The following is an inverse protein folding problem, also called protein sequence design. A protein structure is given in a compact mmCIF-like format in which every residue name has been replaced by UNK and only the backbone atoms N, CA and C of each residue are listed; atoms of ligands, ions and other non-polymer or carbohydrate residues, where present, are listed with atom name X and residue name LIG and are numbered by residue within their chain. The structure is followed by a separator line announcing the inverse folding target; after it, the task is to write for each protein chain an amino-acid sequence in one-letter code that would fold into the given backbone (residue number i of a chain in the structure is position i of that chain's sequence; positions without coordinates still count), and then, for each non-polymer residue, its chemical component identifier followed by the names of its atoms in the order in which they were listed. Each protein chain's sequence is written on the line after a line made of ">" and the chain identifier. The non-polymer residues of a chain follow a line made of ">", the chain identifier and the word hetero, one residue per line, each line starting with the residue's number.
data_IF_213448833925
#
_entry.id   IF_213448833925
#
_cell.length_a   1.000
_cell.length_b   1.000
_cell.length_c   1.000
_cell.angle_alpha   90.00
_cell.angle_beta   90.00
_cell.angle_gamma   90.00
#
_symmetry.space_group_name_H-M   'P 1'
#
loop_
_entity.id
_entity.type
_entity.pdbx_description
1 polymer ?
#
# COMPACT_ATOMS: atom_id res chain seq x y z
N UNK A 1 19.49 27.54 -1.12
CA UNK A 1 18.26 27.32 -0.88
C UNK A 1 18.51 25.37 -0.42
N UNK A 2 18.56 24.96 -1.76
CA UNK A 2 18.76 23.32 -2.50
C UNK A 2 19.79 22.77 -1.46
N UNK A 3 20.55 23.23 -1.43
CA UNK A 3 22.19 22.44 -1.11
C UNK A 3 21.79 22.20 0.40
N UNK A 4 20.78 23.12 1.28
CA UNK A 4 20.78 22.65 2.63
C UNK A 4 19.58 21.42 2.95
N UNK A 5 18.65 21.47 1.92
CA UNK A 5 17.74 20.66 1.76
C UNK A 5 18.65 19.35 1.19
N UNK A 6 19.65 19.10 0.50
CA UNK A 6 20.15 17.96 -0.37
C UNK A 6 21.12 17.55 1.17
N UNK A 7 21.59 18.56 2.03
CA UNK A 7 22.18 17.85 3.06
C UNK A 7 21.54 17.43 4.36
N UNK A 8 20.19 17.68 4.49
CA UNK A 8 19.31 17.15 4.95
C UNK A 8 18.46 15.90 4.75
N UNK A 9 18.55 15.33 3.71
CA UNK A 9 17.95 14.70 3.17
C UNK A 9 19.22 13.58 2.69
N UNK A 10 20.39 13.73 3.21
CA UNK A 10 21.49 12.98 3.24
C UNK A 10 21.57 12.82 4.37
N UNK A 11 21.67 13.45 5.56
CA UNK A 11 21.48 13.46 7.21
C UNK A 11 20.46 12.36 7.40
N UNK A 12 19.66 12.54 7.07
CA UNK A 12 18.52 11.66 6.83
C UNK A 12 18.58 10.31 6.51
N UNK A 13 19.45 9.82 5.59
CA UNK A 13 19.52 9.06 4.79
C UNK A 13 20.40 8.17 5.62
N UNK A 14 21.53 8.81 6.19
CA UNK A 14 23.06 8.32 7.13
C UNK A 14 22.37 8.24 7.86
N UNK A 15 21.19 8.63 8.88
CA UNK A 15 20.48 8.40 10.32
C UNK A 15 19.32 7.06 10.04
N UNK A 16 19.02 7.00 8.99
CA UNK A 16 18.12 5.59 8.24
C UNK A 16 19.00 4.44 8.36
N UNK A 17 20.20 4.53 7.57
CA UNK A 17 21.16 3.48 7.50
C UNK A 17 21.99 3.29 8.98
N UNK A 18 21.90 3.85 9.52
CA UNK A 18 22.17 3.65 10.90
C UNK A 18 21.14 3.17 11.64
N UNK A 19 20.09 3.42 12.03
CA UNK A 19 19.14 2.88 12.57
C UNK A 19 18.82 0.97 11.92
N UNK A 20 18.98 1.41 10.78
CA UNK A 20 18.70 -0.28 9.90
C UNK A 20 20.47 -1.51 10.74
N UNK A 21 21.62 -0.80 10.83
CA UNK A 21 22.76 -1.56 11.48
C UNK A 21 22.32 -1.92 12.78
N UNK A 22 21.63 -0.51 13.66
CA UNK A 22 20.94 -1.44 15.34
C UNK A 22 19.62 -2.39 15.07
N UNK A 23 20.03 -2.44 14.49
CA UNK A 23 17.91 -3.23 13.54
C UNK A 23 18.32 -4.55 13.83
N UNK A 24 19.46 -4.98 13.18
CA UNK A 24 20.31 -5.79 12.70
C UNK A 24 20.74 -6.72 14.01
N UNK A 25 21.45 -6.45 14.81
CA UNK A 25 21.46 -6.44 16.46
C UNK A 25 20.61 -7.13 17.37
N UNK A 26 19.26 -6.40 16.86
CA UNK A 26 17.90 -7.20 17.88
C UNK A 26 16.89 -8.58 17.88
N UNK A 27 17.56 -9.41 16.87
CA UNK A 27 17.30 -10.84 16.91
C UNK A 27 15.88 -10.37 16.15
N UNK A 28 15.65 -11.81 15.17
CA UNK A 28 14.44 -11.97 14.11
C UNK A 28 13.23 -11.46 13.70
N UNK A 29 12.21 -11.63 14.75
CA UNK A 29 10.53 -11.36 14.70
C UNK A 29 10.78 -10.25 15.61
N UNK A 30 11.44 -9.40 16.60
CA UNK A 30 11.40 -8.61 16.69
C UNK A 30 11.68 -7.31 15.94
N UNK A 31 12.90 -7.72 15.46
CA UNK A 31 13.30 -6.81 14.11
C UNK A 31 12.51 -6.26 12.85
N UNK A 32 11.88 -7.56 12.52
CA UNK A 32 10.59 -7.45 11.97
C UNK A 32 9.79 -6.07 12.24
N UNK A 33 9.10 -6.39 13.20
CA UNK A 33 7.98 -5.38 13.93
C UNK A 33 8.99 -3.83 14.20
N UNK A 34 9.80 -4.22 14.23
CA UNK A 34 10.69 -2.41 14.50
C UNK A 34 10.83 -1.71 13.13
N UNK A 35 11.19 -2.25 12.28
CA UNK A 35 11.06 -1.80 10.90
C UNK A 35 9.72 -1.49 10.46
N UNK A 36 8.67 -2.87 10.52
CA UNK A 36 7.14 -2.40 9.89
C UNK A 36 6.54 -1.23 10.16
N UNK A 37 7.44 -0.98 12.16
CA UNK A 37 6.71 0.25 12.18
C UNK A 37 7.76 1.70 12.17
N UNK A 38 8.91 1.48 12.19
CA UNK A 38 9.65 2.64 11.11
C UNK A 38 9.27 2.51 10.02
N UNK A 39 8.83 1.75 8.78
CA UNK A 39 8.50 1.97 7.43
C UNK A 39 7.20 2.41 7.52
N UNK A 40 6.34 2.79 8.00
CA UNK A 40 4.83 2.85 8.08
C UNK A 40 5.01 4.29 8.39
N UNK A 41 5.54 5.02 9.65
CA UNK A 41 6.14 6.00 10.36
C UNK A 41 6.46 6.89 9.12
N UNK A 42 7.17 6.46 8.33
CA UNK A 42 8.06 6.77 7.54
C UNK A 42 7.35 7.20 5.97
N UNK A 43 6.53 5.97 5.75
CA UNK A 43 5.67 6.06 4.86
C UNK A 43 4.36 7.19 4.86
N UNK A 44 4.03 7.42 6.03
CA UNK A 44 2.95 8.04 6.44
C UNK A 44 3.56 9.79 6.46
N UNK A 45 4.26 9.80 7.36
CA UNK A 45 5.38 11.40 7.26
C UNK A 45 5.57 11.73 5.46
N UNK A 46 5.85 10.22 4.65
CA UNK A 46 6.13 11.09 3.75
C UNK A 46 5.09 11.61 3.08
N UNK A 47 3.57 10.80 2.96
CA UNK A 47 2.40 10.95 2.26
C UNK A 47 1.99 12.27 2.43
N UNK A 48 2.10 13.03 4.33
CA UNK A 48 2.29 14.07 4.72
C UNK A 48 3.05 15.28 3.77
N UNK A 49 4.55 15.04 3.82
CA UNK A 49 5.66 15.93 2.71
C UNK A 49 5.33 16.17 1.58
N UNK A 50 4.40 14.91 0.97
CA UNK A 50 4.33 15.32 -0.48
C UNK A 50 2.82 15.91 -0.32
N UNK A 51 1.46 15.36 0.56
CA UNK A 51 0.61 16.39 0.14
C UNK A 51 1.61 18.11 0.31
N UNK A 52 1.83 18.27 1.72
CA UNK A 52 2.08 19.23 1.87
C UNK A 52 2.95 20.17 0.97
N UNK A 53 3.91 19.92 0.10
CA UNK A 53 4.32 20.62 -0.60
C UNK A 53 3.71 20.67 -2.24
N UNK A 54 3.23 19.56 -2.47
CA UNK A 54 2.67 19.70 -4.01
C UNK A 54 1.14 19.27 -4.32
N UNK A 55 0.60 19.16 -3.19
CA UNK A 55 -0.92 18.78 -2.66
C UNK A 55 -1.44 17.87 -3.26
N UNK A 56 -2.48 18.00 -4.83
CA UNK A 56 -3.46 16.89 -5.58
C UNK A 56 -2.67 16.25 -6.45
N UNK A 57 -1.75 17.20 -6.92
CA UNK A 57 -1.04 16.89 -8.09
C UNK A 57 0.61 15.77 -7.53
N UNK A 58 0.88 15.64 -6.51
CA UNK A 58 1.55 14.84 -5.85
C UNK A 58 1.05 13.69 -4.75
N UNK A 59 0.01 13.66 -4.41
CA UNK A 59 -0.79 12.53 -4.09
C UNK A 59 -1.00 11.67 -5.52
N UNK A 60 -1.69 12.22 -6.38
CA UNK A 60 -1.72 11.46 -7.62
C UNK A 60 -0.08 10.43 -8.06
N UNK A 61 0.72 11.32 -7.65
CA UNK A 61 2.03 10.73 -8.45
C UNK A 61 2.63 9.96 -7.42
N UNK A 62 1.94 10.09 -5.83
CA UNK A 62 2.59 9.18 -5.02
C UNK A 62 1.78 7.84 -4.93
N UNK A 63 0.30 7.81 -5.11
CA UNK A 63 -0.26 6.90 -5.60
C UNK A 63 0.00 6.12 -6.43
N UNK A 64 0.03 6.17 -7.80
CA UNK A 64 0.95 5.62 -8.75
C UNK A 64 2.16 5.03 -8.58
N UNK A 65 3.35 5.78 -7.03
CA UNK A 65 4.39 4.94 -7.10
C UNK A 65 4.03 4.19 -6.32
N UNK A 66 3.17 4.08 -5.09
CA UNK A 66 2.98 2.98 -3.82
C UNK A 66 1.97 2.18 -4.55
N UNK A 67 1.46 2.05 -5.47
CA UNK A 67 0.81 0.98 -5.89
C UNK A 67 1.71 0.10 -6.50
N UNK A 68 2.71 0.41 -7.62
CA UNK A 68 3.64 -0.17 -7.76
C UNK A 68 4.81 -1.01 -6.77
N UNK A 69 4.92 -0.26 -5.71
CA UNK A 69 6.11 -0.77 -4.18
C UNK A 69 4.91 -1.64 -3.85
N UNK A 70 4.06 -1.40 -3.39
CA UNK A 70 2.79 -2.23 -2.75
C UNK A 70 3.13 -3.87 -3.63
N UNK A 71 2.78 -3.80 -4.60
CA UNK A 71 2.76 -5.20 -5.38
C UNK A 71 4.30 -5.88 -5.52
N UNK A 72 5.16 -5.06 -5.30
CA UNK A 72 6.14 -5.92 -5.27
C UNK A 72 6.72 -6.18 -4.32
N UNK A 73 6.51 -5.37 -2.95
CA UNK A 73 6.64 -5.68 -1.67
C UNK A 73 5.58 -6.98 -1.14
N UNK A 74 4.51 -7.17 -1.59
CA UNK A 74 3.52 -8.40 -1.77
C UNK A 74 4.19 -9.85 -2.13
N UNK A 75 5.29 -9.78 -2.50
CA UNK A 75 6.40 -11.11 -2.77
C UNK A 75 6.65 -11.42 -1.84
N UNK A 76 7.58 -10.78 -0.90
CA UNK A 76 7.74 -10.64 0.34
C UNK A 76 6.86 -11.29 1.44
N UNK A 77 7.22 -12.24 1.99
CA UNK A 77 6.09 -12.48 3.17
C UNK A 77 7.51 -12.27 4.58
N UNK A 78 7.11 -11.97 5.71
CA UNK A 78 8.02 -12.09 6.71
C UNK A 78 7.22 -12.51 7.98
N UNK A 79 7.88 -12.94 9.36
CA UNK A 79 7.16 -13.66 10.20
C UNK A 79 7.10 -12.30 11.47
N UNK A 80 5.85 -12.20 12.26
CA UNK A 80 6.27 -11.37 13.15
C UNK A 80 5.32 -12.12 14.33
N UNK A 81 5.92 -12.43 15.13
CA UNK A 81 5.17 -13.02 16.59
C UNK A 81 4.51 -14.59 15.89
N UNK A 82 5.42 -15.19 14.73
CA UNK A 82 4.52 -16.68 14.41
C UNK A 82 3.36 -16.19 13.51
N UNK A 83 3.36 -14.68 13.19
CA UNK A 83 1.77 -14.78 12.10
C UNK A 83 2.71 -14.17 11.02
N UNK A 84 2.66 -14.79 9.69
CA UNK A 84 2.81 -14.60 8.45
C UNK A 84 2.23 -13.00 7.88
N UNK A 85 3.11 -12.54 7.35
CA UNK A 85 2.61 -11.31 6.56
C UNK A 85 3.24 -10.79 5.35
N UNK A 86 2.15 -10.19 4.80
CA UNK A 86 2.77 -9.39 3.15
C UNK A 86 3.22 -8.38 3.47
N UNK A 87 4.67 -7.94 3.33
CA UNK A 87 4.78 -6.86 3.33
C UNK A 87 4.54 -5.49 2.60
N UNK A 88 3.45 -5.91 1.63
CA UNK A 88 3.09 -5.10 1.05
C UNK A 88 2.19 -4.01 1.71
N UNK A 89 1.20 -4.92 2.61
CA UNK A 89 0.30 -4.41 3.45
C UNK A 89 1.06 -3.39 4.31
N UNK A 90 1.62 -2.78 4.53
CA UNK A 90 2.51 -1.69 5.09
C UNK A 90 2.60 -0.52 4.07
N UNK A 91 3.35 -0.42 2.88
CA UNK A 91 3.33 0.39 2.10
C UNK A 91 1.49 0.78 1.34
N UNK A 92 0.37 -0.21 1.45
CA UNK A 92 -1.04 0.10 1.30
C UNK A 92 -1.46 1.04 2.10
N UNK A 93 -1.21 1.20 3.63
CA UNK A 93 -1.36 1.81 4.52
C UNK A 93 -1.40 3.42 3.94
N UNK A 94 -0.25 3.49 3.43
CA UNK A 94 -0.11 4.74 3.14
C UNK A 94 -1.08 5.56 1.72
N UNK A 95 -1.06 4.38 0.88
CA UNK A 95 -2.01 4.49 -0.22
C UNK A 95 -3.32 4.63 0.32
N UNK A 96 -3.56 3.88 0.96
CA UNK A 96 -4.99 4.25 1.97
C UNK A 96 -4.97 5.58 2.00
N UNK A 97 -4.18 6.35 3.11
CA UNK A 97 -3.90 8.02 3.73
C UNK A 97 -3.83 8.50 2.53
N UNK A 98 -3.30 7.84 1.28
CA UNK A 98 -2.97 9.03 0.39
C UNK A 98 -4.10 9.13 -0.64
N UNK A 99 -5.30 8.11 -0.40
CA UNK A 99 -6.71 8.09 -1.06
C UNK A 99 -7.51 8.68 -0.36
N UNK A 100 -7.43 8.30 1.31
CA UNK A 100 -8.48 8.93 2.22
C UNK A 100 -8.18 10.91 2.23
N UNK A 101 -7.01 11.17 1.54
CA UNK A 101 -6.82 12.96 1.63
C UNK A 101 -7.00 13.53 0.40
N UNK A 102 -6.96 12.92 -0.42
CA UNK A 102 -8.00 13.10 -1.30
C UNK A 102 -9.18 13.19 -1.43
N UNK A 103 -10.08 12.39 -0.87
CA UNK A 103 -11.06 12.45 -0.85
C UNK A 103 -11.96 13.33 -0.20
N UNK A 104 -11.11 13.60 1.60
CA UNK A 104 -11.49 15.27 2.10
C UNK A 104 -11.18 16.01 1.73
N UNK A 105 -10.13 16.28 1.08
CA UNK A 105 -10.00 17.49 0.81
C UNK A 105 -10.31 17.85 -0.98
N UNK A 106 -11.02 17.30 -1.85
CA UNK A 106 -10.88 17.44 -3.22
C UNK A 106 -12.04 16.75 -3.78
N UNK A 107 -12.38 15.31 -2.81
CA UNK A 107 -13.66 14.85 -3.11
C UNK A 107 -13.56 13.61 -3.65
N UNK A 108 -14.58 12.88 -3.62
CA UNK A 108 -14.50 10.84 -3.43
C UNK A 108 -14.10 10.93 -5.11
N UNK A 109 -14.42 11.80 -6.32
CA UNK A 109 -14.53 11.69 -7.64
C UNK A 109 -13.11 11.92 -8.03
N UNK A 110 -12.39 12.48 -7.20
CA UNK A 110 -10.67 12.82 -7.55
C UNK A 110 -9.83 11.96 -7.15
N UNK A 111 -10.44 11.49 -5.49
CA UNK A 111 -9.48 9.84 -5.41
C UNK A 111 -10.31 8.90 -6.07
N UNK A 112 -10.99 8.77 -6.87
CA UNK A 112 -11.08 7.77 -7.62
C UNK A 112 -10.83 7.73 -8.93
N UNK A 113 -10.42 8.94 -9.66
CA UNK A 113 -9.69 9.27 -10.33
C UNK A 113 -8.16 8.62 -10.14
N UNK A 114 -7.67 9.12 -8.72
CA UNK A 114 -6.42 8.78 -8.92
C UNK A 114 -6.00 7.43 -8.53
N UNK A 115 -7.31 6.41 -7.98
CA UNK A 115 -7.07 5.25 -7.93
C UNK A 115 -7.21 4.41 -9.66
N UNK A 116 -7.98 5.00 -10.29
CA UNK A 116 -8.31 4.14 -11.70
C UNK A 116 -6.77 4.32 -12.50
N UNK A 117 -6.05 5.33 -12.75
CA UNK A 117 -4.90 5.71 -12.89
C UNK A 117 -3.94 4.80 -12.87
N UNK A 118 -3.68 5.00 -11.18
CA UNK A 118 -3.03 4.17 -10.30
C UNK A 118 -3.11 2.32 -10.95
N UNK A 119 -4.34 1.82 -11.29
CA UNK A 119 -4.34 0.70 -11.65
C UNK A 119 -4.17 0.56 -13.19
N UNK A 120 -4.64 1.50 -14.08
CA UNK A 120 -3.67 1.55 -15.14
C UNK A 120 -2.29 1.41 -15.45
N UNK A 121 -1.66 2.30 -15.14
CA UNK A 121 -0.33 2.28 -14.54
C UNK A 121 -0.13 1.04 -13.99
N UNK A 122 -0.44 0.09 -13.33
CA UNK A 122 -0.13 -1.15 -12.83
C UNK A 122 -0.17 -1.91 -13.38
N UNK A 123 -1.16 -2.33 -14.41
CA UNK A 123 -1.03 -3.21 -15.69
C UNK A 123 -0.13 -2.75 -16.30
N UNK A 124 0.01 -1.47 -16.77
CA UNK A 124 1.00 -1.31 -17.88
C UNK A 124 2.23 -1.31 -17.54
N UNK A 125 3.00 -1.31 -16.31
CA UNK A 125 3.67 -1.56 -15.55
C UNK A 125 4.11 -3.50 -16.11
N UNK A 126 2.95 -4.15 -15.17
CA UNK A 126 2.93 -5.25 -15.54
C UNK A 126 3.41 -6.22 -16.77
N UNK A 127 2.86 -5.77 -17.64
CA UNK A 127 2.99 -6.15 -19.26
C UNK A 127 4.69 -5.41 -19.34
N UNK A 128 5.00 -4.45 -19.70
CA UNK A 128 6.39 -3.57 -19.56
C UNK A 128 7.27 -4.62 -18.95
N UNK A 129 7.40 -5.18 -17.76
CA UNK A 129 7.89 -6.20 -16.77
C UNK A 129 8.03 -7.87 -17.43
N UNK A 130 6.68 -7.98 -18.13
CA UNK A 130 6.84 -9.47 -18.68
C UNK A 130 7.78 -9.71 -19.80
N UNK A 131 7.27 -8.15 -20.94
CA UNK A 131 8.38 -7.96 -22.05
C UNK A 131 9.97 -7.98 -21.41
N UNK A 132 10.10 -7.70 -20.45
CA UNK A 132 11.56 -7.06 -20.09
C UNK A 132 12.34 -8.61 -20.19
N UNK A 133 11.50 -9.87 -19.62
CA UNK A 133 11.85 -10.87 -19.18
C UNK A 133 12.28 -11.60 -20.50
N UNK A 134 11.42 -11.07 -21.30
CA UNK A 134 11.56 -12.16 -22.88
C UNK A 134 12.84 -11.70 -23.51
N UNK A 135 13.80 -10.72 -22.64
CA UNK A 135 15.14 -10.93 -23.16
C UNK A 135 16.07 -11.57 -23.35
N UNK A 136 17.23 -12.36 -23.89
CA UNK A 136 17.80 -13.57 -23.82
C UNK A 136 18.89 -12.33 -22.92
N UNK A 137 18.93 -13.15 -21.66
CA UNK A 137 20.58 -12.77 -21.26
C UNK A 137 22.01 -12.70 -21.59
N UNK A 138 22.65 -11.48 -21.12
CA UNK A 138 23.95 -11.44 -21.73
C UNK A 138 24.64 -12.29 -21.48
N UNK A 139 25.73 -12.54 -21.65
CA UNK A 139 27.15 -13.81 -20.73
C UNK A 139 27.66 -12.78 -19.68
N UNK A 140 27.12 -11.44 -19.29
CA UNK A 140 27.47 -10.96 -17.99
C UNK A 140 26.63 -11.01 -17.38
N UNK A 141 25.00 -11.05 -17.00
CA UNK A 141 24.39 -11.16 -16.63
C UNK A 141 23.83 -12.50 -15.47
N UNK A 142 24.30 -11.52 -14.66
CA UNK A 142 23.69 -11.96 -13.02
C UNK A 142 22.35 -11.69 -12.58
N UNK A 143 21.80 -11.45 -12.61
CA UNK A 143 20.25 -10.96 -12.64
C UNK A 143 19.29 -11.60 -12.75
N UNK A 144 19.17 -12.32 -14.17
CA UNK A 144 17.64 -12.52 -14.65
C UNK A 144 17.25 -13.84 -13.79
N UNK A 145 17.80 -14.31 -13.08
CA UNK A 145 17.11 -15.46 -12.12
C UNK A 145 16.46 -14.69 -11.19
N UNK A 146 17.16 -13.66 -10.51
CA UNK A 146 16.53 -13.02 -9.75
C UNK A 146 15.17 -12.22 -10.08
N UNK A 147 15.31 -11.47 -11.22
CA UNK A 147 14.28 -10.34 -11.84
C UNK A 147 12.74 -11.63 -12.04
N UNK A 148 13.35 -12.86 -12.54
CA UNK A 148 12.06 -13.73 -12.87
C UNK A 148 11.38 -14.18 -11.90
N UNK A 149 12.21 -14.15 -10.90
CA UNK A 149 11.59 -14.83 -9.37
C UNK A 149 11.00 -14.05 -8.81
N UNK A 150 11.29 -12.30 -8.98
CA UNK A 150 10.77 -11.75 -8.47
C UNK A 150 9.61 -11.04 -9.72
N UNK A 151 9.44 -10.50 -10.75
CA UNK A 151 8.45 -10.22 -11.46
C UNK A 151 7.45 -11.19 -11.87
N UNK A 152 7.84 -12.55 -12.25
CA UNK A 152 6.72 -13.35 -12.81
C UNK A 152 5.33 -13.55 -11.77
N UNK A 153 5.39 -13.42 -10.32
CA UNK A 153 4.31 -12.96 -9.75
C UNK A 153 3.31 -11.74 -10.08
N UNK A 154 4.11 -10.78 -10.64
CA UNK A 154 3.44 -9.40 -10.56
C UNK A 154 1.77 -9.30 -11.79
N UNK A 155 2.25 -10.19 -13.13
CA UNK A 155 0.83 -10.27 -13.33
C UNK A 155 -0.62 -10.60 -12.72
N UNK A 156 -0.34 -11.95 -12.19
CA UNK A 156 -0.97 -12.73 -10.70
C UNK A 156 -1.40 -11.60 -9.71
N UNK A 157 -0.72 -11.11 -9.08
CA UNK A 157 -0.67 -10.12 -8.24
C UNK A 157 -1.46 -9.06 -8.32
N UNK A 158 -1.35 -8.60 -9.76
CA UNK A 158 -1.75 -7.12 -10.32
C UNK A 158 -3.48 -8.08 -10.57
N UNK A 159 -3.70 -8.95 -10.96
CA UNK A 159 -5.14 -9.68 -11.57
C UNK A 159 -5.78 -9.52 -9.98
N UNK A 160 -5.31 -10.52 -8.73
CA UNK A 160 -5.67 -10.97 -7.89
C UNK A 160 -6.34 -9.09 -7.35
N UNK A 161 -5.42 -8.10 -7.35
CA UNK A 161 -5.98 -6.76 -6.67
C UNK A 161 -6.45 -6.49 -7.41
N UNK A 162 -6.68 -6.02 -8.82
CA UNK A 162 -8.10 -5.51 -9.27
C UNK A 162 -9.18 -6.40 -9.33
N UNK A 163 -9.09 -7.55 -9.54
CA UNK A 163 -10.39 -8.31 -9.04
C UNK A 163 -10.82 -8.21 -7.79
N UNK A 164 -10.27 -7.78 -6.38
CA UNK A 164 -10.12 -7.69 -5.80
C UNK A 164 -10.98 -6.10 -5.27
N UNK A 165 -10.26 -5.49 -5.72
CA UNK A 165 -10.71 -4.12 -5.82
C UNK A 165 -12.14 -3.98 -6.24
N UNK A 166 -12.57 -4.48 -7.45
CA UNK A 166 -14.01 -4.67 -8.03
C UNK A 166 -14.99 -5.20 -7.87
N UNK A 167 -14.44 -6.30 -6.63
CA UNK A 167 -15.86 -7.36 -6.23
C UNK A 167 -15.74 -6.08 -4.94
N UNK A 168 -15.22 -5.56 -4.12
CA UNK A 168 -15.03 -5.20 -2.48
C UNK A 168 -16.01 -3.77 -2.80
N UNK A 169 -15.37 -2.83 -3.62
CA UNK A 169 -16.08 -1.90 -3.93
C UNK A 169 -17.49 -1.87 -4.39
N UNK A 170 -18.01 -2.88 -5.23
CA UNK A 170 -19.29 -3.24 -5.22
C UNK A 170 -20.72 -3.23 -3.94
N UNK A 171 -19.35 -4.88 -3.37
CA UNK A 171 -20.17 -5.29 -1.95
C UNK A 171 -20.37 -3.85 -0.99
N UNK A 172 -19.18 -3.05 -0.97
CA UNK A 172 -19.39 -2.08 -0.33
C UNK A 172 -20.32 -0.64 -0.28
N UNK A 173 -20.24 -0.87 -1.83
CA UNK A 173 -21.91 0.22 -2.18
C UNK A 173 -23.28 -0.48 -1.86
N UNK A 174 -23.33 -1.70 -2.20
CA UNK A 174 -24.74 -2.44 -1.80
C UNK A 174 -24.55 -2.13 -0.46
N UNK A 175 -23.84 -2.49 0.43
CA UNK A 175 -24.16 -3.31 1.77
C UNK A 175 -23.98 -1.80 2.15
N UNK A 176 -23.47 -0.86 2.14
CA UNK A 176 -24.07 0.63 2.49
C UNK A 176 -25.11 1.05 2.10
N UNK A 177 -25.74 0.52 0.97
CA UNK A 177 -27.26 1.19 0.61
C UNK A 177 -28.38 0.36 1.54
N UNK A 178 -27.85 -1.07 1.59
CA UNK A 178 -28.62 -1.53 2.56
C UNK A 178 -29.24 -1.64 3.98
N UNK A 179 -27.85 -1.40 4.82
CA UNK A 179 -27.60 -1.05 5.69
C UNK A 179 -28.16 0.53 6.07
N UNK A 180 -28.53 1.71 5.49
CA UNK A 180 -28.48 2.52 5.45
C UNK A 180 -29.91 2.79 5.28
N UNK A 181 -30.55 1.70 4.53
CA UNK A 181 -32.00 1.81 4.71
C UNK A 181 -32.55 1.22 5.98
N UNK A 182 -32.05 0.24 6.39
CA UNK A 182 -32.58 -0.34 7.58
C UNK A 182 -32.30 0.19 8.96
N UNK A 183 -31.14 0.46 9.12
CA UNK A 183 -30.48 1.59 10.43
C UNK A 183 -30.85 3.22 10.40
N UNK A 184 -31.21 3.56 9.24
CA UNK A 184 -31.08 5.42 8.91
C UNK A 184 -29.93 6.12 10.05
N UNK A 185 -28.19 5.26 9.68
CA UNK A 185 -27.90 5.84 10.61
C UNK A 185 -26.20 5.70 9.17
N UNK A 186 -25.76 7.05 9.05
CA UNK A 186 -24.62 6.52 8.45
C UNK A 186 -23.45 6.37 8.94
N UNK A 187 -22.76 6.66 9.66
CA UNK A 187 -22.12 5.82 10.50
C UNK A 187 -21.93 4.45 10.46
N UNK A 188 -23.33 3.91 11.29
CA UNK A 188 -23.45 2.59 11.12
C UNK A 188 -23.07 1.29 9.58
N UNK A 189 -23.83 2.51 8.83
CA UNK A 189 -23.67 2.00 7.28
C UNK A 189 -22.50 1.86 6.85
N UNK A 190 -21.63 3.06 7.04
CA UNK A 190 -20.06 3.16 6.24
C UNK A 190 -19.40 2.09 7.06
N UNK A 191 -18.70 2.12 8.59
CA UNK A 191 -18.05 1.05 9.15
C UNK A 191 -18.64 -0.35 8.92
N UNK A 192 -20.15 -0.88 8.77
CA UNK A 192 -19.98 -2.33 8.70
C UNK A 192 -20.00 -2.49 7.13
N UNK A 193 -20.31 -1.82 6.26
CA UNK A 193 -20.05 -1.89 4.96
C UNK A 193 -18.80 -2.05 4.59
N UNK A 194 -17.86 -1.22 5.44
CA UNK A 194 -16.37 -0.91 4.47
C UNK A 194 -15.49 -2.28 5.19
N UNK A 195 -16.01 -2.69 6.58
CA UNK A 195 -15.53 -3.74 6.96
C UNK A 195 -15.39 -4.66 6.62
N UNK A 196 -16.72 -5.32 6.24
CA UNK A 196 -17.06 -6.60 5.22
C UNK A 196 -16.80 -6.10 3.78
N UNK A 197 -16.16 -5.55 3.32
CA UNK A 197 -16.12 -5.23 2.14
C UNK A 197 -14.07 -5.12 1.87
N UNK A 198 -13.34 -5.14 3.08
CA UNK A 198 -12.05 -5.14 2.86
C UNK A 198 -11.77 -6.61 3.60
N UNK A 199 -12.72 -7.20 4.75
CA UNK A 199 -12.10 -8.92 4.60
C UNK A 199 -12.72 -9.53 2.89
N UNK A 200 -13.57 -9.68 2.34
CA UNK A 200 -14.03 -9.80 1.03
C UNK A 200 -12.78 -9.44 -0.02
N UNK A 201 -12.73 -8.30 0.36
CA UNK A 201 -11.11 -8.04 -0.86
C UNK A 201 -9.83 -8.68 -0.55
N UNK A 202 -9.51 -9.02 0.80
CA UNK A 202 -8.26 -9.48 1.27
C UNK A 202 -8.64 -11.11 1.37
N UNK A 203 -9.98 -11.58 1.07
CA UNK A 203 -9.98 -12.83 0.67
C UNK A 203 -9.47 -13.49 -1.13
N UNK A 204 -10.40 -12.41 -1.62
CA UNK A 204 -10.61 -12.46 -2.89
C UNK A 204 -8.68 -12.16 -3.61
N UNK A 205 -8.16 -11.46 -2.77
CA UNK A 205 -6.85 -11.08 -3.45
C UNK A 205 -5.48 -12.18 -2.85
N UNK A 206 -5.56 -12.48 -1.66
CA UNK A 206 -5.15 -13.34 -1.02
C UNK A 206 -4.94 -14.85 -1.96
N UNK A 207 -6.49 -15.62 -2.16
CA UNK A 207 -6.70 -16.25 -3.15
C UNK A 207 -6.02 -16.48 -4.48
N UNK A 208 -6.60 -15.29 -4.89
CA UNK A 208 -5.66 -15.08 -6.40
C UNK A 208 -4.35 -14.98 -6.49
N UNK A 209 -3.54 -14.20 -5.90
CA UNK A 209 -1.94 -14.36 -5.52
C UNK A 209 -1.23 -15.23 -5.35
N UNK A 210 -2.03 -16.06 -4.10
CA UNK A 210 -0.66 -16.96 -3.98
C UNK A 210 -1.82 -18.37 -3.81
N UNK A 211 -2.92 -18.72 -4.23
CA UNK A 211 -3.12 -20.03 -3.89
C UNK A 211 -2.48 -20.73 -4.88
N UNK A 212 -1.86 -21.78 -4.52
CA UNK A 212 -1.23 -22.58 -5.68
C UNK A 212 0.33 -22.57 -5.42
N UNK A 213 0.82 -21.66 -4.42
CA UNK A 213 2.13 -21.38 -4.81
C UNK A 213 2.40 -21.36 -2.59
N UNK A 214 1.49 -21.18 -2.09
CA UNK A 214 2.10 -21.78 -0.63
C UNK A 214 0.90 -22.43 0.42
N UNK A 215 1.01 -23.80 1.02
CA UNK A 215 -0.11 -24.33 1.29
C UNK A 215 -1.06 -23.31 2.29
N UNK A 216 -2.19 -24.27 2.13
CA UNK A 216 -3.77 -24.14 2.51
C UNK A 216 -3.40 -23.43 4.04
N UNK A 217 -2.98 -24.06 4.83
CA UNK A 217 -2.29 -23.39 6.36
C UNK A 217 -1.76 -22.17 6.17
N UNK A 218 -0.91 -21.89 5.64
CA UNK A 218 -0.23 -20.78 5.33
C UNK A 218 -0.84 -19.63 4.74
N UNK A 219 -1.92 -19.80 3.89
CA UNK A 219 -2.59 -19.19 2.80
C UNK A 219 -3.73 -18.76 4.19
N UNK A 220 -4.47 -19.70 5.02
CA UNK A 220 -5.56 -18.86 5.86
C UNK A 220 -4.56 -18.13 7.01
N UNK A 221 -3.71 -18.58 7.23
CA UNK A 221 -2.83 -17.46 8.25
C UNK A 221 -2.58 -16.28 7.90
N UNK A 222 -2.13 -16.19 6.63
CA UNK A 222 -1.83 -14.90 5.60
C UNK A 222 -2.90 -14.14 5.51
N UNK A 223 -4.00 -14.68 4.88
CA UNK A 223 -5.83 -14.18 5.28
C UNK A 223 -5.91 -13.38 6.49
N UNK A 224 -6.18 -13.87 7.44
CA UNK A 224 -6.25 -13.59 8.76
C UNK A 224 -5.19 -12.53 9.05
N UNK A 225 -4.11 -12.49 9.27
CA UNK A 225 -2.69 -11.90 9.59
C UNK A 225 -2.93 -10.45 8.86
N UNK A 226 -3.45 -10.36 7.17
CA UNK A 226 -3.88 -9.41 6.24
C UNK A 226 -5.19 -8.23 6.78
N UNK A 227 -6.00 -9.30 7.11
CA UNK A 227 -7.32 -8.45 7.73
C UNK A 227 -7.06 -7.97 9.04
N UNK A 228 -6.50 -8.57 9.95
CA UNK A 228 -6.04 -7.79 11.37
C UNK A 228 -5.39 -6.41 11.18
N UNK A 229 -3.98 -6.65 9.86
CA UNK A 229 -3.12 -5.96 9.67
C UNK A 229 -3.66 -4.79 9.14
N UNK A 230 -4.64 -4.95 8.48
CA UNK A 230 -5.27 -3.44 7.62
C UNK A 230 -5.90 -2.88 8.88
N UNK A 231 -6.83 -3.40 9.76
CA UNK A 231 -7.67 -2.85 10.43
C UNK A 231 -6.29 -1.81 11.85
N UNK A 232 -5.51 -2.42 12.22
CA UNK A 232 -4.37 -1.65 12.82
C UNK A 232 -3.81 -0.59 12.37
N UNK A 233 -3.71 -1.09 10.85
CA UNK A 233 -2.88 0.39 9.84
C UNK A 233 -3.88 1.32 9.99
N UNK A 234 -5.46 1.12 9.89
CA UNK A 234 -6.84 1.99 10.09
C UNK A 234 -6.52 3.11 11.04
N UNK A 235 -6.32 1.96 12.04
CA UNK A 235 -6.36 2.95 13.45
C UNK A 235 -5.09 3.83 13.35
N UNK A 236 -3.64 3.66 13.06
CA UNK A 236 -2.57 4.31 12.81
C UNK A 236 -2.81 5.24 12.14
N UNK A 237 -3.67 5.51 10.83
CA UNK A 237 -3.93 6.65 9.96
C UNK A 237 -4.49 7.63 10.56
N UNK A 238 -5.27 7.32 11.76
CA UNK A 238 -6.35 8.53 11.99
C UNK A 238 -5.26 9.47 12.60
N UNK A 239 -4.15 9.32 13.57
CA UNK A 239 -3.77 10.58 14.23
C UNK A 239 -3.11 11.47 12.58
N UNK A 240 -2.58 10.99 11.74
CA UNK A 240 -2.56 11.43 9.81
C UNK A 240 -3.09 12.26 9.95
N UNK A 241 -4.63 11.65 9.05
CA UNK A 241 -5.63 12.40 9.01
C UNK A 241 -5.88 13.49 9.64
N UNK A 242 -5.94 13.45 10.79
CA UNK A 242 -6.31 14.97 11.71
C UNK A 242 -5.36 15.59 11.96
N UNK A 243 -4.19 15.69 11.27
CA UNK A 243 -2.73 16.60 11.32
C UNK A 243 -2.74 17.28 9.96
N UNK A 244 -3.99 16.40 8.51
CA UNK A 244 -3.64 16.85 7.44
C UNK A 244 -4.75 17.54 7.11
N UNK A 245 -5.72 17.86 8.07
CA UNK A 245 -6.87 18.26 8.34
C UNK A 245 -6.69 19.63 8.83
N UNK A 246 -5.37 19.92 9.39
CA UNK A 246 -5.10 21.41 9.70
C UNK A 246 -4.32 21.93 8.89
N UNK A 247 -3.51 21.28 7.81
CA UNK A 247 -2.45 21.38 7.13
C UNK A 247 -3.24 22.38 5.57
N UNK A 248 -2.86 22.97 5.40
CA UNK A 248 -3.02 23.51 3.44
C UNK A 248 -2.01 23.44 2.91
N UNK A 249 -2.31 22.38 1.85
CA UNK A 249 -0.92 22.27 0.59
C UNK A 249 -0.49 23.68 0.32
N UNK A 250 0.79 23.86 -0.32
CA UNK A 250 1.52 25.04 -0.79
C UNK A 250 1.40 25.33 -2.44
N UNK A 251 1.31 23.55 -2.47
CA UNK A 251 1.03 23.34 -4.17
C UNK A 251 -0.13 23.65 -4.31
N UNK A 252 -1.49 23.42 -3.87
CA UNK A 252 -2.30 24.21 -4.39
C UNK A 252 -2.72 26.07 -4.31
N UNK A 253 -2.08 26.48 -3.68
CA UNK A 253 -1.63 27.85 -3.52
C UNK A 253 -1.59 29.02 -5.43
N UNK A 254 -1.01 28.13 -5.85
CA UNK A 254 -0.50 28.22 -7.12
C UNK A 254 -1.06 27.96 -8.23
N UNK A 255 -2.62 27.54 -8.20
CA UNK A 255 -3.83 27.67 -9.23
C UNK A 255 -4.99 28.06 -8.76
#
# INVERSE_FOLDING_TARGET
>A
IDLCIYSIILFKYFYFCYIIQIVDLLGGSMNNLLISIIYLILSFSLTLFIYKKYGKYGLYSWICVLVIICNIQTIKLADIFGLTISLGNISYGALFLSTDILSEKYGREVADGATKISFILMVIFAILMYLFLQYEPGVSDSSQEALITVFNYIPRITIGSLLAYYVSQRCDAYLYNLLKKKYNKVWISNNVSTFISQVIDTIIFVFVAFYGNINTQELLNLMITMIIFKWIIALLDTPFMLLIMKISSEGDKGI
#
